data_IF_368849281981
#
_entry.id   IF_368849281981
#
_cell.length_a   1.000
_cell.length_b   1.000
_cell.length_c   1.000
_cell.angle_alpha   90.00
_cell.angle_beta   90.00
_cell.angle_gamma   90.00
#
_symmetry.space_group_name_H-M   'P 1'
#
loop_
_entity.id
_entity.type
_entity.pdbx_description
1 polymer ?
#
# COMPACT_ATOMS: atom_id res chain seq x y z
N UNK A 1 -1.91 7.78 42.26
CA UNK A 1 -2.71 7.58 41.04
C UNK A 1 -1.90 7.06 40.48
N UNK A 2 -1.72 5.98 39.50
CA UNK A 2 -1.48 5.31 38.45
C UNK A 2 -2.23 5.74 36.98
N UNK A 3 -1.74 6.98 36.16
CA UNK A 3 -2.57 7.45 35.17
C UNK A 3 -2.78 6.28 34.25
N UNK A 4 -3.62 5.60 33.91
CA UNK A 4 -3.62 4.60 32.60
C UNK A 4 -3.65 4.96 31.15
N UNK A 5 -2.51 4.79 31.34
CA UNK A 5 -1.81 5.11 29.34
C UNK A 5 -2.94 4.70 28.44
N UNK A 6 -3.88 5.33 27.69
CA UNK A 6 -4.87 4.72 27.07
C UNK A 6 -3.88 4.49 25.69
N UNK A 7 -3.79 3.51 24.85
CA UNK A 7 -3.16 2.88 24.05
C UNK A 7 -4.21 2.20 22.75
N UNK A 8 -5.06 3.09 22.43
CA UNK A 8 -5.99 2.06 21.35
C UNK A 8 -5.62 1.62 19.85
N UNK A 9 -6.09 0.72 19.19
CA UNK A 9 -5.82 0.14 18.30
C UNK A 9 -6.17 0.32 17.45
N UNK A 10 -6.01 0.32 16.08
CA UNK A 10 -6.62 0.71 15.05
C UNK A 10 -7.00 -0.51 13.98
N UNK A 11 -8.13 -1.25 14.08
CA UNK A 11 -9.27 -2.22 13.47
C UNK A 11 -9.77 -1.59 12.79
N UNK A 12 -9.46 -2.80 11.70
CA UNK A 12 -9.89 -2.67 9.86
C UNK A 12 -10.96 -4.07 9.78
N UNK A 13 -11.96 -4.06 9.12
CA UNK A 13 -12.89 -4.87 8.39
C UNK A 13 -13.60 -4.19 7.53
N UNK A 14 -13.79 -5.36 6.05
CA UNK A 14 -13.93 -5.26 5.23
C UNK A 14 -15.81 -5.00 5.29
N UNK A 15 -16.34 -3.96 4.52
CA UNK A 15 -17.64 -3.78 5.13
C UNK A 15 -18.59 -3.36 3.41
N UNK A 16 -19.54 -3.53 3.32
CA UNK A 16 -20.58 -3.64 1.57
C UNK A 16 -20.92 -2.25 1.86
N UNK A 17 -20.78 -1.30 0.98
CA UNK A 17 -20.83 0.19 0.77
C UNK A 17 -22.02 0.04 -0.53
N UNK A 18 -22.54 1.28 -0.99
CA UNK A 18 -23.25 1.73 -1.91
C UNK A 18 -21.67 1.85 -3.42
N UNK A 19 -20.68 1.71 -2.79
CA UNK A 19 -19.47 1.74 -4.01
C UNK A 19 -18.84 0.98 -3.84
N UNK A 20 -19.26 -0.22 -3.57
CA UNK A 20 -19.10 -1.81 -3.50
C UNK A 20 -18.29 -1.68 -2.10
N UNK A 21 -17.25 -2.98 -2.03
CA UNK A 21 -17.01 -3.40 -0.60
C UNK A 21 -15.49 -2.22 -0.13
N UNK A 22 -15.38 -1.69 1.18
CA UNK A 22 -14.77 -0.95 1.37
C UNK A 22 -13.93 -1.24 2.88
N UNK A 23 -12.91 -0.61 3.22
CA UNK A 23 -12.52 -0.78 4.20
C UNK A 23 -12.71 0.02 5.29
N UNK A 24 -13.74 -0.29 6.49
CA UNK A 24 -13.78 0.83 7.55
C UNK A 24 -12.81 0.50 8.85
N UNK A 25 -12.48 1.42 9.05
CA UNK A 25 -11.19 2.04 10.06
C UNK A 25 -12.02 2.16 11.28
N UNK A 26 -11.73 1.28 12.36
CA UNK A 26 -12.05 2.16 13.75
C UNK A 26 -10.87 1.88 14.98
N UNK A 27 -10.81 3.30 16.14
CA UNK A 27 -10.24 2.98 17.14
C UNK A 27 -11.06 1.88 17.88
N UNK A 28 -10.02 1.52 18.41
CA UNK A 28 -11.06 0.40 19.59
C UNK A 28 -9.50 0.23 20.90
N UNK A 29 -10.02 1.07 21.95
CA UNK A 29 -9.38 0.72 23.39
C UNK A 29 -9.80 -0.51 24.09
N UNK A 30 -8.87 -1.28 24.61
CA UNK A 30 -9.33 -2.46 25.26
C UNK A 30 -9.31 -1.98 26.52
N UNK A 31 -9.09 -0.96 27.45
CA UNK A 31 -9.82 -0.65 28.18
C UNK A 31 -11.51 -0.66 28.24
N UNK A 32 -12.40 -1.81 29.12
CA UNK A 32 -13.72 -1.89 29.39
C UNK A 32 -14.91 -0.54 29.40
N UNK A 33 -14.09 0.43 29.88
CA UNK A 33 -14.57 1.88 30.04
C UNK A 33 -14.50 2.79 29.12
N UNK A 34 -13.77 2.16 28.06
CA UNK A 34 -12.96 2.95 26.97
C UNK A 34 -14.34 2.74 25.84
N UNK A 35 -15.20 3.69 25.07
CA UNK A 35 -16.19 4.18 24.33
C UNK A 35 -14.93 3.74 23.10
N UNK A 36 -15.41 2.65 21.67
CA UNK A 36 -14.72 2.86 20.67
C UNK A 36 -15.28 4.12 19.58
N UNK A 37 -14.16 4.70 19.29
CA UNK A 37 -14.34 5.48 17.96
C UNK A 37 -15.72 5.25 17.41
N UNK A 38 -15.82 6.26 16.63
CA UNK A 38 -16.42 6.45 15.21
C UNK A 38 -16.00 5.62 14.14
N UNK A 39 -16.65 4.59 13.34
CA UNK A 39 -15.94 4.01 12.14
C UNK A 39 -15.90 4.64 10.91
N UNK A 40 -14.63 5.12 10.46
CA UNK A 40 -14.49 5.96 9.01
C UNK A 40 -14.72 4.66 8.15
N UNK A 41 -15.13 4.86 6.92
CA UNK A 41 -15.03 4.04 5.69
C UNK A 41 -13.92 4.60 4.85
N UNK A 42 -13.13 4.21 4.41
CA UNK A 42 -11.86 4.38 3.69
C UNK A 42 -12.63 3.93 2.23
N UNK A 43 -11.65 4.44 1.04
CA UNK A 43 -11.65 4.14 0.10
C UNK A 43 -12.35 2.42 -0.86
N UNK A 44 -12.99 2.57 -1.40
CA UNK A 44 -13.57 1.30 -1.80
C UNK A 44 -12.77 0.25 -2.65
N UNK A 45 -12.48 -0.91 -1.93
CA UNK A 45 -11.02 -2.00 -3.20
C UNK A 45 -11.38 -1.76 -4.35
N UNK A 46 -13.13 -1.69 -5.23
CA UNK A 46 -12.77 -1.08 -6.45
C UNK A 46 -12.13 -0.01 -6.74
N UNK A 47 -12.15 1.17 -6.30
CA UNK A 47 -11.57 2.28 -6.44
C UNK A 47 -10.10 2.19 -6.15
N UNK A 48 -9.54 1.02 -5.65
CA UNK A 48 -7.85 1.05 -5.15
C UNK A 48 -7.62 0.28 -6.21
N UNK A 49 -8.14 -0.76 -6.84
CA UNK A 49 -7.82 -1.59 -7.64
C UNK A 49 -7.64 -0.49 -9.25
N UNK A 50 -8.71 -0.05 -9.16
CA UNK A 50 -8.73 0.88 -10.53
C UNK A 50 -7.68 1.31 -10.46
N UNK A 51 -7.25 2.51 -9.44
CA UNK A 51 -6.12 3.33 -9.11
C UNK A 51 -4.73 2.40 -9.08
N UNK A 52 -4.77 1.39 -8.99
CA UNK A 52 -3.42 0.85 -9.17
C UNK A 52 -3.21 0.01 -10.64
N UNK A 53 -4.72 -0.24 -11.37
CA UNK A 53 -4.29 -0.12 -13.39
C UNK A 53 -4.05 0.75 -14.13
N UNK A 54 -4.62 1.79 -13.56
CA UNK A 54 -4.29 3.61 -13.55
C UNK A 54 -2.52 3.82 -13.67
N UNK A 55 -2.00 3.46 -12.72
CA UNK A 55 -0.94 3.77 -12.19
C UNK A 55 0.21 2.60 -12.92
N UNK A 56 -0.37 1.75 -13.26
CA UNK A 56 0.08 0.58 -14.05
C UNK A 56 0.18 1.16 -15.38
N UNK A 57 -1.17 1.20 -15.54
CA UNK A 57 -1.01 1.39 -17.35
C UNK A 57 -0.17 2.63 -18.00
N UNK A 58 -0.20 3.75 -16.82
CA UNK A 58 0.63 5.17 -16.96
C UNK A 58 2.35 4.57 -16.81
N UNK A 59 2.77 3.94 -16.26
CA UNK A 59 3.50 3.22 -16.18
C UNK A 59 4.67 2.48 -17.41
N UNK A 60 3.65 1.69 -17.79
CA UNK A 60 3.61 1.39 -19.20
C UNK A 60 3.60 2.06 -20.60
N UNK A 61 3.00 3.22 -20.20
CA UNK A 61 2.67 4.31 -21.44
C UNK A 61 3.80 5.16 -21.22
N UNK A 62 4.60 5.51 -20.19
CA UNK A 62 5.79 6.37 -19.92
C UNK A 62 7.08 5.71 -19.89
N UNK A 63 7.37 4.08 -19.90
CA UNK A 63 8.29 3.43 -19.98
C UNK A 63 8.96 3.57 -21.36
N UNK A 64 10.49 3.99 -21.36
CA UNK A 64 11.30 3.81 -22.57
C UNK A 64 11.17 3.06 -23.26
N UNK A 65 11.73 2.29 -24.82
CA UNK A 65 11.97 1.47 -25.47
C UNK A 65 12.52 0.31 -24.44
N UNK A 66 11.89 -0.96 -24.98
CA UNK A 66 13.08 -1.87 -24.22
C UNK A 66 14.28 -2.10 -24.22
N UNK A 67 14.74 -1.85 -25.56
CA UNK A 67 16.07 -1.11 -26.05
C UNK A 67 17.07 -0.53 -24.67
N UNK A 68 16.24 0.30 -24.03
CA UNK A 68 16.95 1.85 -23.66
C UNK A 68 16.53 1.63 -22.12
N UNK A 69 15.23 0.16 -21.93
CA UNK A 69 15.31 -0.03 -20.48
C UNK A 69 16.56 0.00 -19.71
N UNK A 70 16.75 -0.12 -18.39
CA UNK A 70 17.42 -0.40 -17.80
C UNK A 70 17.46 -2.32 -17.47
N UNK A 71 18.91 -2.51 -17.87
CA UNK A 71 18.79 -3.80 -17.49
C UNK A 71 19.06 -4.91 -16.60
N UNK A 72 20.02 -3.93 -15.54
CA UNK A 72 20.70 -4.21 -14.34
C UNK A 72 20.54 -3.24 -13.10
N UNK A 73 19.24 -3.09 -12.53
CA UNK A 73 18.64 -2.16 -11.49
C UNK A 73 19.68 -2.22 -10.53
N UNK A 74 20.43 -3.50 -9.90
CA UNK A 74 21.49 -3.20 -8.77
C UNK A 74 22.33 -2.76 -9.37
N UNK A 75 23.15 -2.53 -10.32
CA UNK A 75 24.03 -1.91 -10.90
C UNK A 75 24.17 0.07 -10.43
N UNK A 76 22.79 0.06 -10.40
CA UNK A 76 22.30 1.53 -10.15
C UNK A 76 22.45 1.80 -8.73
N UNK A 77 23.36 2.79 -8.72
CA UNK A 77 24.05 3.57 -7.06
C UNK A 77 23.04 4.25 -6.68
N UNK A 78 21.73 3.78 -6.71
CA UNK A 78 21.12 4.82 -5.93
C UNK A 78 21.44 5.03 -4.18
N UNK A 79 21.78 6.03 -3.75
CA UNK A 79 23.19 6.08 -2.90
C UNK A 79 21.97 6.38 -1.64
N UNK A 80 20.85 6.56 -1.73
CA UNK A 80 19.55 6.32 -0.79
C UNK A 80 18.61 5.46 -1.13
N UNK A 81 17.88 4.99 -0.17
CA UNK A 81 16.82 3.81 -0.20
C UNK A 81 15.48 4.58 -0.74
N UNK A 82 15.14 6.25 -0.68
CA UNK A 82 14.14 7.18 -1.46
C UNK A 82 14.76 7.41 -3.12
N UNK A 83 16.25 7.07 -3.50
CA UNK A 83 16.16 7.09 -4.43
C UNK A 83 15.75 6.29 -5.47
N UNK A 84 15.02 6.75 -6.69
CA UNK A 84 14.28 6.41 -7.90
C UNK A 84 14.95 6.21 -8.88
N UNK A 85 15.28 5.05 -9.65
CA UNK A 85 15.76 5.40 -11.11
C UNK A 85 15.01 5.96 -12.25
N UNK A 86 15.24 7.47 -12.39
CA UNK A 86 14.72 8.14 -13.75
C UNK A 86 14.46 7.21 -14.72
N UNK A 87 14.90 6.53 -14.88
CA UNK A 87 15.10 6.01 -16.14
C UNK A 87 13.89 4.49 -16.50
N UNK A 88 13.81 4.48 -15.18
CA UNK A 88 12.87 3.00 -14.80
C UNK A 88 11.84 3.25 -14.32
N UNK A 89 11.49 4.55 -13.73
CA UNK A 89 10.07 5.33 -13.41
C UNK A 89 9.28 4.17 -12.62
N UNK A 90 9.71 3.39 -11.44
CA UNK A 90 9.38 2.40 -10.59
C UNK A 90 9.17 1.18 -11.03
N UNK A 91 9.31 0.38 -12.21
CA UNK A 91 9.04 -0.42 -12.88
C UNK A 91 9.72 -1.79 -12.30
N UNK A 92 10.67 -1.33 -11.25
CA UNK A 92 11.56 -2.63 -10.52
C UNK A 92 11.48 -2.62 -8.97
N UNK A 93 11.57 -3.56 -8.24
CA UNK A 93 11.22 -3.89 -6.57
C UNK A 93 12.96 -3.47 -6.96
N UNK A 94 13.23 -3.11 -5.46
CA UNK A 94 14.63 -2.68 -5.36
C UNK A 94 14.88 -4.39 -4.49
N UNK A 95 16.27 -4.62 -4.55
CA UNK A 95 16.81 -5.59 -4.44
C UNK A 95 16.88 -6.25 -2.79
N UNK A 96 16.08 -6.73 -2.09
CA UNK A 96 15.99 -7.28 -0.94
C UNK A 96 14.60 -6.50 -0.21
N UNK A 97 13.63 -6.43 -1.42
CA UNK A 97 12.08 -6.29 -0.91
C UNK A 97 11.09 -6.26 -2.33
N UNK A 98 12.01 -7.38 -2.97
CA UNK A 98 10.70 -8.21 -3.46
C UNK A 98 9.94 -8.98 -3.31
N UNK A 99 8.29 -9.12 -3.42
CA UNK A 99 7.33 -10.00 -2.74
C UNK A 99 7.72 -10.77 -2.31
N UNK A 100 7.65 -11.52 -1.29
CA UNK A 100 8.30 -12.89 -0.43
C UNK A 100 6.78 -13.39 -1.77
N UNK A 101 7.09 -14.63 -1.75
CA UNK A 101 6.76 -15.82 -2.46
C UNK A 101 4.89 -15.63 -1.75
N UNK A 102 5.09 -15.62 -0.53
CA UNK A 102 3.85 -15.34 0.75
C UNK A 102 2.57 -14.55 -0.26
N UNK A 103 3.28 -12.93 -0.91
CA UNK A 103 2.53 -11.93 -1.13
C UNK A 103 2.08 -12.08 -2.29
N UNK A 104 2.87 -12.66 -3.41
CA UNK A 104 2.41 -13.17 -4.49
C UNK A 104 1.07 -13.39 -4.97
N UNK A 105 0.64 -14.05 -3.72
CA UNK A 105 -0.40 -15.14 -3.83
C UNK A 105 -1.76 -14.32 -3.28
N UNK A 106 -1.81 -12.93 -2.08
CA UNK A 106 -2.58 -12.33 -1.84
C UNK A 106 -3.13 -11.14 -2.95
N UNK A 107 -2.75 -10.92 -4.04
CA UNK A 107 -3.02 -10.40 -5.41
C UNK A 107 -3.77 -11.31 -6.39
N UNK A 108 -3.60 -12.30 -6.39
CA UNK A 108 -4.31 -12.84 -7.55
C UNK A 108 -5.50 -13.62 -7.07
#
# INVERSE_FOLDING_TARGET
MATALHRPDVRQRLVETAQGETWALRMECPHPDCEPGPAHAGVSRQAMARAEADVEAHRQEVAPPEGERCRDPRRHRTRQWWDHCTLCADQLALPGMEPDALTAEAAA
#
